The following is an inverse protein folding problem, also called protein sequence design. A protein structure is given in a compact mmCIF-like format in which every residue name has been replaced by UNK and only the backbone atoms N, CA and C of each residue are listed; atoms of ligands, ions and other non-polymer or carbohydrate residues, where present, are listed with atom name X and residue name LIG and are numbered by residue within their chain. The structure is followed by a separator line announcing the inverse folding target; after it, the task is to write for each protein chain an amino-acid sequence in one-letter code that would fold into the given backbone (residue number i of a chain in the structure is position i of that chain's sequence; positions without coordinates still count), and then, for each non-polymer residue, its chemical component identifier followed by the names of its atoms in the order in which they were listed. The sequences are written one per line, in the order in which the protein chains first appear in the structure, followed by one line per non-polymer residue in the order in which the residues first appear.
data_IF_618841963846
#
_entry.id   IF_618841963846
#
_cell.length_a   1.000
_cell.length_b   1.000
_cell.length_c   1.000
_cell.angle_alpha   90.00
_cell.angle_beta   90.00
_cell.angle_gamma   90.00
#
_symmetry.space_group_name_H-M   'P 1'
#
loop_
_entity.id
_entity.type
_entity.pdbx_description
1 polymer ?
#
# COMPACT_ATOMS: atom_id res chain seq x y z
N UNK A 1 19.61 11.14 13.03
CA UNK A 1 18.16 10.16 13.26
C UNK A 1 16.95 10.85 12.30
N UNK A 2 16.76 11.56 12.76
CA UNK A 2 15.31 11.90 11.90
C UNK A 2 15.43 11.99 10.53
N UNK A 3 16.07 13.14 10.40
CA UNK A 3 16.80 13.09 8.59
C UNK A 3 16.94 11.54 7.44
N UNK A 4 17.53 10.94 8.24
CA UNK A 4 18.25 9.65 8.12
C UNK A 4 17.11 8.60 8.10
N UNK A 5 15.64 8.71 8.80
CA UNK A 5 14.88 7.57 8.42
C UNK A 5 13.96 8.25 7.80
N UNK A 6 13.89 9.80 7.54
CA UNK A 6 13.39 10.33 5.90
C UNK A 6 13.84 9.34 4.82
N UNK A 7 15.19 9.73 4.93
CA UNK A 7 15.71 9.35 3.21
C UNK A 7 15.58 7.47 3.31
N UNK A 8 15.50 7.03 3.90
CA UNK A 8 15.47 5.62 4.06
C UNK A 8 13.89 5.02 3.49
N UNK A 9 12.80 5.70 4.59
CA UNK A 9 11.63 5.84 3.73
C UNK A 9 11.25 6.57 2.45
N UNK A 10 12.24 7.28 1.66
CA UNK A 10 11.76 8.03 0.32
C UNK A 10 12.49 6.55 -0.35
N UNK A 11 13.68 5.35 0.00
CA UNK A 11 13.89 4.95 -1.10
C UNK A 11 13.26 3.59 -0.88
N UNK A 12 12.57 3.39 0.26
CA UNK A 12 11.64 2.11 0.57
C UNK A 12 10.03 2.58 -0.28
N UNK A 13 10.04 3.84 -0.46
CA UNK A 13 9.07 4.24 -1.38
C UNK A 13 8.98 4.32 -2.79
N UNK A 14 10.22 4.45 -3.40
CA UNK A 14 10.85 4.46 -4.81
C UNK A 14 11.03 3.12 -4.92
N UNK A 15 11.68 2.49 -4.22
CA UNK A 15 11.78 0.86 -4.19
C UNK A 15 10.22 0.40 -4.48
N UNK A 16 9.31 0.20 -3.60
CA UNK A 16 7.41 0.00 -4.30
C UNK A 16 7.44 1.02 -5.40
N UNK A 17 7.39 1.61 -5.82
CA UNK A 17 6.78 2.56 -7.46
C UNK A 17 7.27 1.37 -8.34
N UNK A 18 8.92 0.81 -8.57
CA UNK A 18 9.37 0.23 -9.05
C UNK A 18 8.86 -1.25 -9.02
N UNK A 19 9.06 -2.01 -8.20
CA UNK A 19 8.11 -2.58 -8.03
C UNK A 19 6.33 -2.73 -8.58
N UNK A 20 6.07 -1.89 -8.76
CA UNK A 20 4.36 -1.64 -9.07
C UNK A 20 4.69 -1.63 -10.64
N UNK A 21 6.09 -1.02 -11.11
CA UNK A 21 5.96 -0.90 -12.47
C UNK A 21 6.85 -1.73 -13.20
N UNK A 22 7.16 -2.77 -12.53
CA UNK A 22 7.70 -4.21 -12.93
C UNK A 22 6.46 -5.31 -13.38
N UNK A 23 5.54 -4.94 -12.18
CA UNK A 23 4.37 -5.84 -12.24
C UNK A 23 3.49 -5.13 -13.49
N UNK A 24 3.20 -4.27 -13.66
CA UNK A 24 2.81 -3.48 -14.79
C UNK A 24 3.53 -4.08 -16.01
N UNK A 25 4.88 -4.47 -16.74
CA UNK A 25 5.91 -4.97 -17.37
C UNK A 25 5.56 -6.43 -17.85
N UNK A 26 5.78 -7.12 -16.63
CA UNK A 26 5.52 -8.29 -16.51
C UNK A 26 4.44 -8.35 -17.05
N UNK A 27 3.13 -8.13 -16.38
CA UNK A 27 1.58 -8.24 -16.79
C UNK A 27 2.22 -8.21 -18.84
N UNK A 28 2.40 -7.02 -19.31
CA UNK A 28 2.48 -6.52 -20.99
C UNK A 28 3.19 -7.64 -21.78
N UNK A 29 3.82 -9.03 -20.66
CA UNK A 29 4.78 -9.20 -21.63
C UNK A 29 4.67 -10.70 -21.72
N UNK A 30 4.43 -10.82 -20.07
CA UNK A 30 3.98 -12.38 -19.49
C UNK A 30 2.45 -13.15 -20.51
N UNK A 31 1.94 -14.02 -20.88
CA UNK A 31 1.05 -14.03 -21.52
C UNK A 31 0.26 -15.20 -20.11
N UNK A 32 -0.61 -14.31 -19.39
CA UNK A 32 -1.27 -15.26 -18.17
C UNK A 32 -2.24 -16.44 -18.77
N UNK A 33 -2.49 -17.16 -18.56
CA UNK A 33 -3.19 -18.67 -19.31
C UNK A 33 -4.10 -19.00 -18.38
N UNK A 34 -4.40 -18.16 -17.62
CA UNK A 34 -5.17 -18.63 -16.38
C UNK A 34 -4.74 -20.04 -15.52
N UNK A 35 -3.50 -20.28 -15.04
CA UNK A 35 -3.43 -20.82 -14.30
C UNK A 35 -2.42 -19.70 -12.99
N UNK A 36 -2.35 -20.16 -11.79
CA UNK A 36 -1.99 -19.10 -10.85
C UNK A 36 -0.29 -19.30 -10.80
N UNK A 37 0.32 -20.35 -10.79
CA UNK A 37 2.01 -20.18 -11.39
C UNK A 37 2.19 -18.99 -12.36
N UNK A 38 1.49 -18.83 -13.71
CA UNK A 38 1.62 -18.02 -14.37
C UNK A 38 1.56 -16.86 -13.95
N UNK A 39 0.89 -16.44 -12.64
CA UNK A 39 0.53 -15.44 -12.53
C UNK A 39 0.98 -14.60 -11.58
N UNK A 40 1.69 -15.38 -10.56
CA UNK A 40 2.90 -15.37 -9.49
C UNK A 40 4.23 -14.50 -9.92
N UNK A 41 4.92 -14.23 -11.11
CA UNK A 41 5.78 -13.26 -11.53
C UNK A 41 5.00 -11.43 -11.57
N UNK A 42 4.12 -11.37 -11.99
CA UNK A 42 3.04 -10.79 -11.86
C UNK A 42 2.61 -10.24 -10.38
N UNK A 43 2.65 -10.86 -9.59
CA UNK A 43 1.55 -10.40 -9.01
C UNK A 43 2.54 -10.51 -7.10
N UNK A 44 3.45 -11.21 -7.25
CA UNK A 44 4.62 -11.03 -6.32
C UNK A 44 5.31 -9.75 -6.23
N UNK A 45 5.62 -8.80 -7.28
CA UNK A 45 6.52 -7.70 -6.96
C UNK A 45 4.95 -6.40 -6.25
N UNK A 46 3.57 -6.89 -6.77
CA UNK A 46 2.94 -6.32 -6.44
C UNK A 46 2.36 -6.21 -4.87
N UNK A 47 3.02 -7.50 -3.84
CA UNK A 47 2.87 -7.98 -2.50
C UNK A 47 3.97 -6.95 -2.28
N UNK A 48 4.99 -7.13 -2.34
CA UNK A 48 6.34 -6.80 -2.12
C UNK A 48 6.51 -5.07 -2.03
N UNK A 49 5.76 -4.36 -2.95
CA UNK A 49 5.50 -2.94 -3.14
C UNK A 49 5.11 -2.33 -1.83
N UNK A 50 3.62 -3.83 -1.91
CA UNK A 50 2.84 -3.18 -0.56
C UNK A 50 3.39 -3.39 0.54
N UNK A 51 4.67 -4.28 1.09
CA UNK A 51 5.16 -4.37 2.43
C UNK A 51 6.21 -3.73 2.34
N UNK A 52 6.92 -3.52 1.00
CA UNK A 52 7.81 -1.56 1.34
C UNK A 52 7.02 -0.82 1.32
N UNK A 53 5.80 -0.16 1.01
CA UNK A 53 5.00 1.01 1.41
C UNK A 53 4.82 1.19 2.91
N UNK A 54 4.09 0.24 3.67
CA UNK A 54 4.36 -0.25 4.97
C UNK A 54 5.65 0.28 5.71
N UNK A 55 6.48 -0.31 5.43
CA UNK A 55 8.13 -0.57 6.17
C UNK A 55 8.34 1.37 5.76
N UNK A 56 8.01 1.82 4.75
CA UNK A 56 8.20 3.28 4.57
C UNK A 56 7.98 3.81 5.52
N UNK A 57 6.25 3.72 5.18
CA UNK A 57 5.61 4.36 6.40
C UNK A 57 6.10 4.39 7.96
N UNK A 58 5.99 3.06 8.53
CA UNK A 58 7.01 2.63 9.34
C UNK A 58 7.92 3.56 9.67
N UNK A 59 9.22 4.02 8.86
CA UNK A 59 10.18 4.56 9.11
C UNK A 59 10.16 6.10 9.95
N UNK A 60 9.06 6.59 8.54
CA UNK A 60 8.52 8.48 9.22
C UNK A 60 7.59 8.58 9.84
N UNK A 61 6.78 7.78 10.50
CA UNK A 61 6.29 7.81 11.73
C UNK A 61 7.06 7.77 12.86
N UNK A 62 6.54 8.41 14.61
CA UNK A 62 7.62 8.48 15.50
C UNK A 62 6.90 7.03 16.00
N UNK A 63 7.83 6.80 16.96
CA UNK A 63 7.71 5.40 17.63
C UNK A 63 6.57 5.37 18.89
N UNK A 64 6.05 6.37 19.16
CA UNK A 64 5.34 6.92 20.30
C UNK A 64 4.02 7.16 19.99
N UNK A 65 3.64 7.29 18.89
CA UNK A 65 2.32 6.69 18.65
C UNK A 65 1.81 5.12 18.31
N UNK A 66 0.38 4.73 18.63
CA UNK A 66 -0.24 4.26 19.19
C UNK A 66 0.08 3.01 17.48
N UNK A 67 -0.02 1.43 18.05
CA UNK A 67 -0.01 0.50 16.69
C UNK A 67 -0.94 0.64 16.03
N UNK A 68 -2.14 1.03 16.14
CA UNK A 68 -3.04 0.82 15.39
C UNK A 68 -2.96 2.18 14.61
N UNK A 69 -2.66 3.24 15.17
CA UNK A 69 -2.43 4.35 14.23
C UNK A 69 -1.68 4.27 12.97
N UNK A 70 -0.52 4.05 13.47
CA UNK A 70 0.86 3.37 12.53
C UNK A 70 0.09 2.08 11.10
N UNK A 71 -0.82 1.42 11.83
CA UNK A 71 -0.65 0.46 11.03
C UNK A 71 -2.12 1.38 10.10
N UNK A 72 -3.15 1.79 10.74
CA UNK A 72 -3.92 3.09 10.32
C UNK A 72 -3.40 3.57 8.90
N UNK A 73 -2.45 4.47 9.29
CA UNK A 73 -1.72 5.22 7.75
C UNK A 73 -1.06 4.23 7.23
N UNK A 74 -0.65 3.18 7.59
CA UNK A 74 0.60 2.33 6.59
C UNK A 74 -1.03 1.57 5.71
N UNK A 75 -2.08 1.53 6.23
CA UNK A 75 -2.97 1.06 5.05
C UNK A 75 -3.88 2.06 4.27
N UNK A 76 -3.90 2.94 4.84
CA UNK A 76 -4.16 4.20 4.01
C UNK A 76 -3.39 4.96 2.69
N UNK A 77 -1.97 5.00 3.35
CA UNK A 77 -1.02 5.62 2.20
C UNK A 77 -0.84 4.07 1.05
N UNK A 78 -0.80 2.82 1.66
CA UNK A 78 -0.96 1.83 0.56
C UNK A 78 -2.33 1.68 -0.10
N UNK A 79 -3.22 2.00 0.43
CA UNK A 79 -5.04 2.05 -0.11
C UNK A 79 -4.88 3.13 -1.36
N UNK A 80 -4.27 4.65 -0.73
CA UNK A 80 -4.32 5.27 -1.72
C UNK A 80 -3.66 5.11 -3.10
N UNK A 81 -1.93 4.23 -2.87
CA UNK A 81 -0.98 4.26 -3.60
C UNK A 81 -1.67 3.28 -4.59
N UNK A 82 -2.20 2.06 -4.12
CA UNK A 82 -2.90 1.05 -4.56
C UNK A 82 -3.73 1.11 -5.67
N UNK A 83 -4.97 2.22 -5.28
CA UNK A 83 -5.81 2.77 -6.01
C UNK A 83 -5.61 3.58 -7.31
N UNK A 84 -4.81 4.71 -7.04
CA UNK A 84 -4.02 5.68 -8.15
C UNK A 84 -3.40 4.38 -9.20
N UNK A 85 -2.92 3.84 -8.63
CA UNK A 85 -2.33 2.43 -9.73
C UNK A 85 -2.82 1.25 -10.66
N UNK A 86 -4.19 1.06 -9.76
CA UNK A 86 -5.15 0.51 -10.50
C UNK A 86 -5.75 1.79 -11.83
N UNK A 87 -5.97 2.36 -11.48
CA UNK A 87 -6.35 3.51 -12.63
C UNK A 87 -5.40 3.53 -13.62
N UNK A 88 -3.83 4.12 -13.10
CA UNK A 88 -3.24 4.05 -13.85
C UNK A 88 -2.93 3.04 -15.01
N UNK A 89 -3.26 1.41 -14.36
CA UNK A 89 -2.84 0.28 -14.91
C UNK A 89 -3.88 0.08 -15.88
N UNK A 90 -5.47 0.40 -15.55
CA UNK A 90 -6.52 0.45 -16.83
C UNK A 90 -6.22 1.78 -17.69
N UNK A 91 -5.71 2.79 -17.58
CA UNK A 91 -5.18 3.55 -18.31
C UNK A 91 -4.47 3.54 -19.87
N UNK A 92 -3.51 2.46 -18.83
CA UNK A 92 -2.47 1.54 -19.76
C UNK A 92 -2.74 0.49 -20.43
N UNK A 93 -4.02 -0.17 -20.37
CA UNK A 93 -4.34 -1.36 -21.21
C UNK A 93 -3.81 -2.83 -20.53
N UNK A 94 -3.11 -2.23 -19.42
CA UNK A 94 -2.95 -3.78 -18.44
C UNK A 94 -4.00 -4.93 -18.41
N UNK A 95 -3.68 -6.16 -18.06
CA UNK A 95 -4.27 -7.33 -18.08
C UNK A 95 -5.52 -6.85 -16.61
N UNK A 96 -6.64 -7.32 -16.61
CA UNK A 96 -7.39 -7.32 -15.46
C UNK A 96 -6.81 -7.59 -14.38
N UNK A 97 -6.25 -9.03 -14.11
CA UNK A 97 -5.82 -9.43 -12.93
C UNK A 97 -5.00 -8.16 -11.76
N UNK A 98 -4.38 -7.11 -12.91
CA UNK A 98 -3.15 -6.30 -11.94
C UNK A 98 -4.08 -4.75 -11.61
N UNK A 99 -5.01 -4.69 -12.72
CA UNK A 99 -5.55 -3.37 -12.43
C UNK A 99 -6.79 -3.57 -11.63
N UNK A 100 -7.33 -4.50 -11.80
CA UNK A 100 -8.55 -4.90 -10.89
C UNK A 100 -8.20 -5.05 -9.58
N UNK A 101 -7.21 -6.02 -9.40
CA UNK A 101 -6.73 -6.56 -8.05
C UNK A 101 -6.18 -5.00 -7.38
N UNK A 102 -5.57 -4.40 -7.73
CA UNK A 102 -4.80 -3.01 -7.30
C UNK A 102 -6.08 -2.33 -7.19
N UNK A 103 -6.55 -2.16 -7.53
CA UNK A 103 -7.98 -0.96 -7.64
C UNK A 103 -8.54 -1.24 -6.34
N UNK A 104 -9.84 -2.50 -6.51
CA UNK A 104 -9.96 -3.76 -5.41
C UNK A 104 -9.56 -3.61 -4.38
N UNK A 105 -8.10 -4.25 -4.13
CA UNK A 105 -7.16 -3.90 -2.94
C UNK A 105 -7.20 -2.53 -2.24
N UNK A 106 -6.67 -1.70 -3.49
CA UNK A 106 -6.79 -0.33 -2.70
C UNK A 106 -8.06 0.44 -1.44
N UNK A 107 -8.96 0.10 -2.44
CA UNK A 107 -10.36 0.17 -1.47
C UNK A 107 -10.61 -0.08 -0.53
N UNK A 108 -10.43 -1.64 -0.23
CA UNK A 108 -10.51 -2.31 0.47
C UNK A 108 -9.62 -2.22 1.99
N UNK A 109 -8.30 -1.65 2.01
CA UNK A 109 -7.36 -1.04 2.72
C UNK A 109 -7.78 0.75 2.54
N UNK A 110 -8.56 1.48 2.22
CA UNK A 110 -8.73 2.57 2.84
C UNK A 110 -9.72 2.63 3.60
N UNK A 111 -10.65 1.53 3.26
CA UNK A 111 -11.93 1.51 4.44
C UNK A 111 -11.47 0.96 5.49
N UNK A 112 -10.16 -0.55 5.41
CA UNK A 112 -9.57 -1.07 6.85
C UNK A 112 -9.15 0.23 7.50
N UNK A 113 -8.31 1.32 6.60
CA UNK A 113 -7.54 2.48 7.32
C UNK A 113 -8.62 3.47 8.33
N UNK A 114 -9.65 3.87 7.09
CA UNK A 114 -11.00 4.45 8.05
C UNK A 114 -11.64 4.19 9.10
N UNK A 115 -11.84 2.97 9.22
CA UNK A 115 -12.42 2.14 10.12
C UNK A 115 -11.29 2.45 11.63
N UNK A 116 -10.34 2.14 11.19
CA UNK A 116 -9.10 2.29 12.24
C UNK A 116 -8.86 3.34 12.79
N UNK A 117 -8.22 4.47 11.90
CA UNK A 117 -8.51 5.44 12.49
C UNK A 117 -9.63 6.37 13.04
N UNK A 118 -10.81 6.07 13.10
CA UNK A 118 -12.19 6.29 13.36
C UNK A 118 -11.97 5.85 14.56
N UNK A 119 -12.11 4.70 15.13
CA UNK A 119 -12.09 3.60 16.41
C UNK A 119 -10.72 4.55 17.35
N UNK A 120 -9.47 4.84 16.90
CA UNK A 120 -8.57 5.37 17.41
C UNK A 120 -8.88 6.64 17.43
N UNK A 121 -9.41 7.59 17.02
CA UNK A 121 -9.78 8.82 17.16
C UNK A 121 -11.08 9.15 18.58
N UNK A 122 -11.63 7.99 17.84
CA UNK A 122 -12.83 8.23 19.31
C UNK A 122 -12.59 7.75 20.41
N UNK A 123 -11.33 6.77 20.93
CA UNK A 123 -10.71 6.05 21.94
C UNK A 123 -9.59 7.23 22.51
N UNK A 124 -9.34 8.32 21.81
CA UNK A 124 -9.02 9.30 22.26
C UNK A 124 -9.63 10.46 22.80
N UNK A 125 -10.97 10.80 21.92
CA UNK A 125 -11.56 11.78 22.45
C UNK A 125 -12.58 11.27 23.89
N UNK A 126 -12.73 9.68 24.05
CA UNK A 126 -13.11 9.45 25.37
C UNK A 126 -12.20 9.88 26.46
N UNK A 127 -10.36 9.44 26.35
CA UNK A 127 -9.99 9.73 27.11
C UNK A 127 -9.78 11.29 27.72
N UNK A 128 -9.66 11.94 26.43
CA UNK A 128 -10.06 13.53 26.95
C UNK A 128 -10.58 13.96 27.90
N UNK A 129 -11.94 13.32 27.94
CA UNK A 129 -13.28 13.80 28.27
C UNK A 129 -13.40 13.56 29.47
N UNK A 130 -12.87 12.34 29.93
CA UNK A 130 -12.89 11.53 31.27
C UNK A 130 -12.02 12.14 32.39
N UNK A 131 -10.47 12.86 31.69
CA UNK A 131 -9.75 13.24 32.15
C UNK A 131 -9.95 14.57 32.51
#
# INVERSE_FOLDING_TARGET
MRYENIYKSILFYIASLLLLYLSIFLSNNLKYNGHFISALPIVLPLIFSIASIGIAVLLIMEKDSPWFFRTGIMSLVGGITLFSFGILAFYLRVKSLVWAGSFVLGILFILAAMVRLLIQGGLSAYRKSRN
#
